data_IF_784463455569
#
_entry.id   IF_784463455569
#
_cell.length_a   1.000
_cell.length_b   1.000
_cell.length_c   1.000
_cell.angle_alpha   90.00
_cell.angle_beta   90.00
_cell.angle_gamma   90.00
#
_symmetry.space_group_name_H-M   'P 1'
#
loop_
_entity.id
_entity.type
_entity.pdbx_description
1 polymer ?
#
# COMPACT_ATOMS: atom_id res chain seq x y z
N UNK A 1 24.45 23.76 15.82
CA UNK A 1 25.36 22.19 15.95
C UNK A 1 24.38 21.28 15.35
N UNK A 2 25.29 20.16 14.72
CA UNK A 2 24.51 18.85 14.33
C UNK A 2 24.28 17.98 15.21
N UNK A 3 22.86 17.99 15.42
CA UNK A 3 22.65 16.21 16.10
C UNK A 3 22.81 15.31 15.14
N UNK A 4 23.91 14.72 15.66
CA UNK A 4 23.93 13.07 15.40
C UNK A 4 23.22 12.52 16.05
N UNK A 5 21.70 12.26 14.89
CA UNK A 5 20.30 11.32 15.38
C UNK A 5 21.70 10.28 15.34
N UNK A 6 21.00 9.36 16.37
CA UNK A 6 21.57 7.82 16.16
C UNK A 6 20.66 7.13 15.68
N UNK A 7 21.20 6.66 14.55
CA UNK A 7 20.19 5.86 13.64
C UNK A 7 20.78 4.34 13.99
N UNK A 8 19.32 4.02 14.24
CA UNK A 8 19.28 2.40 14.30
C UNK A 8 20.38 1.73 13.64
N UNK A 9 21.35 0.90 14.00
CA UNK A 9 22.53 0.53 13.35
C UNK A 9 21.70 -1.09 12.95
N UNK A 10 20.76 -0.73 12.07
CA UNK A 10 20.73 -2.42 11.13
C UNK A 10 21.99 -2.69 10.36
N UNK A 11 22.46 -3.95 10.28
CA UNK A 11 23.08 -4.08 9.15
C UNK A 11 22.94 -4.38 7.84
N UNK A 12 23.91 -3.84 6.92
CA UNK A 12 23.44 -2.97 6.06
C UNK A 12 23.13 -4.29 4.89
N UNK A 13 23.83 -5.68 5.41
CA UNK A 13 23.74 -6.28 4.83
C UNK A 13 22.08 -7.15 4.78
N UNK A 14 20.76 -7.07 5.84
CA UNK A 14 19.93 -6.96 5.86
C UNK A 14 19.09 -5.84 5.00
N UNK A 15 19.45 -5.23 5.17
CA UNK A 15 18.43 -3.83 4.12
C UNK A 15 19.59 -4.60 2.26
N UNK A 16 20.19 -4.46 2.38
CA UNK A 16 20.42 -5.22 0.90
C UNK A 16 19.68 -6.66 0.57
N UNK A 17 19.56 -7.03 1.50
CA UNK A 17 18.51 -9.00 1.01
C UNK A 17 17.28 -8.33 0.95
N UNK A 18 16.38 -7.39 1.70
CA UNK A 18 15.25 -6.76 1.58
C UNK A 18 15.26 -6.23 0.34
N UNK A 19 15.74 -5.02 -0.30
CA UNK A 19 16.20 -4.66 -1.66
C UNK A 19 16.12 -5.97 -2.96
N UNK A 20 16.66 -7.06 -2.14
CA UNK A 20 16.92 -7.66 -3.76
C UNK A 20 15.35 -8.85 -3.77
N UNK A 21 14.60 -9.22 -1.75
CA UNK A 21 13.35 -9.45 -2.46
C UNK A 21 12.47 -8.30 -3.13
N UNK A 22 12.27 -7.51 -3.00
CA UNK A 22 11.37 -6.57 -3.64
C UNK A 22 12.24 -6.28 -5.15
N UNK A 23 13.24 -6.84 -5.14
CA UNK A 23 13.22 -6.61 -6.70
C UNK A 23 12.78 -7.93 -7.79
N UNK A 24 12.78 -8.88 -6.70
CA UNK A 24 12.12 -10.39 -7.20
C UNK A 24 10.76 -10.19 -7.14
N UNK A 25 9.99 -9.45 -6.90
CA UNK A 25 8.52 -9.47 -7.05
C UNK A 25 8.36 -9.52 -8.32
N UNK A 26 6.78 -10.46 -8.70
CA UNK A 26 6.24 -10.91 -9.62
C UNK A 26 5.66 -9.48 -10.73
N UNK A 27 6.30 -8.98 -12.05
CA UNK A 27 6.45 -7.72 -12.52
C UNK A 27 5.12 -8.02 -13.49
N UNK A 28 4.11 -9.07 -13.15
CA UNK A 28 3.09 -9.87 -14.30
C UNK A 28 2.18 -8.56 -14.57
N UNK A 29 2.36 -7.68 -14.46
CA UNK A 29 1.35 -6.46 -14.72
C UNK A 29 1.65 -6.13 -15.98
N UNK A 30 0.34 -6.04 -17.26
CA UNK A 30 0.29 -5.41 -18.40
C UNK A 30 -0.66 -3.65 -17.84
N UNK A 31 0.05 -2.89 -18.24
CA UNK A 31 -0.76 -1.66 -17.74
C UNK A 31 -1.51 -0.77 -18.86
N UNK A 32 -2.70 -0.35 -18.51
CA UNK A 32 -3.39 0.54 -19.31
C UNK A 32 -4.18 1.77 -18.84
N UNK A 33 -3.63 2.86 -19.05
CA UNK A 33 -3.55 3.80 -18.23
C UNK A 33 -5.38 4.13 -18.97
N UNK A 34 -6.52 4.43 -18.31
CA UNK A 34 -7.72 4.99 -18.63
C UNK A 34 -7.50 6.16 -19.28
N UNK A 35 -8.19 6.35 -20.64
CA UNK A 35 -7.82 8.21 -20.44
C UNK A 35 -8.36 9.15 -19.82
N UNK A 36 -8.98 10.30 -19.72
CA UNK A 36 -9.57 11.34 -18.78
C UNK A 36 -11.04 11.25 -18.02
N UNK A 37 -10.80 9.66 -17.76
CA UNK A 37 -12.57 9.36 -16.95
C UNK A 37 -11.78 10.29 -15.70
N UNK A 38 -12.87 11.54 -15.43
CA UNK A 38 -12.81 12.56 -14.57
C UNK A 38 -13.23 11.74 -13.22
N UNK A 39 -12.70 12.32 -11.93
CA UNK A 39 -13.48 11.81 -10.87
C UNK A 39 -15.05 11.86 -10.48
N UNK A 40 -15.49 10.64 -9.74
CA UNK A 40 -16.99 10.90 -9.74
C UNK A 40 -17.05 10.07 -8.15
N UNK A 41 -17.99 10.85 -7.53
CA UNK A 41 -19.05 10.78 -6.59
C UNK A 41 -19.78 9.40 -6.16
N UNK A 42 -19.13 8.52 -5.42
CA UNK A 42 -19.60 7.63 -4.46
C UNK A 42 -21.61 7.95 -4.27
N UNK A 43 -21.94 7.15 -5.53
CA UNK A 43 -23.54 7.35 -5.28
C UNK A 43 -23.90 5.68 -5.28
N UNK A 44 -24.91 5.32 -4.29
CA UNK A 44 -25.29 4.25 -3.58
C UNK A 44 -25.90 3.37 -4.69
N UNK A 45 -27.03 4.00 -5.82
CA UNK A 45 -27.40 3.90 -7.07
C UNK A 45 -26.39 2.90 -7.66
N UNK A 46 -24.96 3.26 -8.06
CA UNK A 46 -23.95 2.53 -8.47
C UNK A 46 -23.77 1.34 -7.50
N UNK A 47 -23.52 -0.22 -8.65
CA UNK A 47 -23.17 -0.96 -7.46
C UNK A 47 -21.50 -1.18 -7.05
N UNK A 48 -20.93 -0.28 -7.97
CA UNK A 48 -19.44 -0.18 -7.60
C UNK A 48 -19.13 -0.02 -6.43
N UNK A 49 -20.15 2.00 -6.36
CA UNK A 49 -19.49 2.71 -5.38
C UNK A 49 -20.28 1.90 -4.02
N UNK A 50 -21.68 1.34 -4.10
CA UNK A 50 -21.99 0.06 -2.82
C UNK A 50 -21.11 -0.91 -2.35
N UNK A 51 -20.38 -1.63 -3.46
CA UNK A 51 -19.65 -2.63 -2.50
C UNK A 51 -17.97 -1.40 -2.51
N UNK A 52 -17.25 -0.45 -2.63
CA UNK A 52 -16.72 -0.27 -1.87
C UNK A 52 -16.81 0.92 -1.02
N UNK A 53 -17.99 1.31 -0.49
CA UNK A 53 -18.53 2.02 0.54
C UNK A 53 -18.93 1.15 1.81
N UNK A 54 -19.27 0.24 1.27
CA UNK A 54 -19.60 -1.80 2.24
C UNK A 54 -17.89 -1.96 3.06
N UNK A 55 -16.88 -1.76 2.12
CA UNK A 55 -15.64 -2.30 2.70
C UNK A 55 -15.24 -0.91 3.11
N UNK A 56 -15.69 0.22 3.26
CA UNK A 56 -14.97 1.76 4.07
C UNK A 56 -15.53 1.84 5.23
N UNK A 57 -16.86 1.31 5.23
CA UNK A 57 -17.39 1.73 6.49
C UNK A 57 -17.52 0.23 7.00
N UNK A 58 -17.05 -0.82 6.67
CA UNK A 58 -16.87 -1.76 7.79
C UNK A 58 -15.71 -1.65 9.27
N UNK A 59 -14.68 -1.21 8.70
CA UNK A 59 -14.21 -0.88 9.98
C UNK A 59 -14.20 0.11 11.21
N UNK A 60 -15.68 1.49 10.53
CA UNK A 60 -15.89 2.41 11.54
C UNK A 60 -17.17 1.91 11.98
N UNK A 61 -18.05 1.12 11.69
CA UNK A 61 -19.25 -0.02 12.44
C UNK A 61 -18.51 -0.48 13.60
N UNK A 62 -17.53 -1.12 13.75
CA UNK A 62 -16.91 -1.73 14.90
C UNK A 62 -15.67 -0.48 15.97
N UNK A 63 -16.10 0.95 15.61
CA UNK A 63 -15.34 1.55 16.39
C UNK A 63 -15.52 2.65 17.38
N UNK A 64 -16.46 3.19 16.75
CA UNK A 64 -17.72 4.38 17.89
C UNK A 64 -19.02 4.20 17.45
N UNK A 65 -19.81 4.94 17.86
CA UNK A 65 -21.06 4.78 18.08
C UNK A 65 -21.70 6.05 17.50
N UNK A 66 -20.91 6.80 16.37
CA UNK A 66 -21.14 8.15 15.39
C UNK A 66 -21.64 7.51 14.33
N UNK A 67 -22.51 8.38 13.40
CA UNK A 67 -23.32 7.35 12.24
C UNK A 67 -22.31 7.71 11.65
N UNK A 68 -22.33 6.85 10.13
CA UNK A 68 -21.40 6.57 9.52
C UNK A 68 -21.66 7.73 8.37
N UNK A 69 -20.03 8.48 8.11
CA UNK A 69 -20.27 9.55 7.09
C UNK A 69 -21.18 9.49 5.76
N UNK A 70 -21.93 10.40 5.23
CA UNK A 70 -22.63 10.72 4.24
C UNK A 70 -21.28 10.14 2.78
N UNK A 71 -22.26 9.37 2.41
CA UNK A 71 -21.42 8.52 1.03
C UNK A 71 -21.56 10.17 -0.05
N UNK A 72 -21.90 11.39 0.08
CA UNK A 72 -21.62 12.20 -1.17
C UNK A 72 -20.17 12.97 -0.91
N UNK A 73 -19.54 12.34 0.03
CA UNK A 73 -18.10 13.39 0.66
C UNK A 73 -17.07 12.76 -0.16
N UNK A 74 -17.24 11.11 -0.72
CA UNK A 74 -16.44 10.31 -1.26
C UNK A 74 -15.90 10.41 -2.95
N UNK A 75 -15.15 10.69 -3.02
CA UNK A 75 -14.90 10.65 -4.60
C UNK A 75 -13.82 9.86 -5.03
N UNK A 76 -14.26 9.10 -6.45
CA UNK A 76 -13.33 7.42 -6.56
C UNK A 76 -13.11 8.28 -8.50
N UNK A 77 -11.20 7.57 -8.43
CA UNK A 77 -11.02 7.76 -10.44
C UNK A 77 -10.43 6.73 -9.93
N UNK A 78 -10.93 6.50 -11.53
CA UNK A 78 -10.09 5.28 -11.94
C UNK A 78 -8.42 6.02 -12.56
N UNK A 79 -7.27 5.07 -12.20
CA UNK A 79 -5.90 5.01 -12.55
C UNK A 79 -5.46 4.64 -13.32
N UNK A 80 -5.73 3.06 -13.23
CA UNK A 80 -5.21 2.45 -14.35
C UNK A 80 -5.92 0.58 -14.23
N UNK A 81 -5.94 0.26 -15.76
CA UNK A 81 -6.24 -1.01 -15.77
C UNK A 81 -5.39 -1.99 -15.80
N UNK A 82 -5.54 -2.97 -15.57
CA UNK A 82 -4.00 -3.76 -15.22
C UNK A 82 -4.68 -5.58 -15.71
N UNK A 83 -3.59 -6.13 -16.47
CA UNK A 83 -4.06 -7.77 -16.59
C UNK A 83 -2.58 -8.25 -15.69
N UNK A 84 -3.48 -8.88 -14.64
CA UNK A 84 -2.61 -9.38 -13.73
C UNK A 84 -2.52 -11.29 -14.03
N UNK A 85 -1.36 -11.46 -14.07
CA UNK A 85 -1.33 -13.01 -14.18
C UNK A 85 -0.77 -13.75 -12.68
N UNK A 86 -1.41 -15.43 -12.74
CA UNK A 86 -1.11 -15.75 -11.59
C UNK A 86 0.13 -16.10 -11.08
N UNK A 87 0.35 -16.33 -9.24
CA UNK A 87 1.73 -17.09 -9.18
C UNK A 87 1.58 -18.03 -9.86
N UNK A 88 3.54 -18.01 -9.47
CA UNK A 88 4.14 -19.48 -10.46
C UNK A 88 3.09 -21.13 -9.92
N UNK A 89 2.68 -21.17 -9.00
CA UNK A 89 1.86 -22.51 -8.57
C UNK A 89 0.57 -22.10 -8.66
N UNK A 90 -0.13 -21.27 -9.24
CA UNK A 90 -1.60 -21.32 -9.10
C UNK A 90 -1.83 -21.50 -10.62
N UNK A 91 -2.78 -22.52 -10.90
CA UNK A 91 -3.64 -22.68 -12.24
C UNK A 91 -4.33 -21.74 -13.21
N UNK A 92 -4.63 -20.50 -12.55
CA UNK A 92 -5.47 -19.64 -13.10
C UNK A 92 -4.92 -19.18 -14.26
N UNK A 93 -5.93 -18.44 -14.99
CA UNK A 93 -5.87 -17.70 -16.11
C UNK A 93 -5.57 -15.88 -15.50
N UNK A 94 -5.03 -15.35 -16.38
CA UNK A 94 -4.52 -13.50 -15.91
C UNK A 94 -6.02 -13.20 -15.64
N UNK A 95 -6.23 -12.44 -14.67
CA UNK A 95 -7.34 -11.51 -14.57
C UNK A 95 -7.33 -10.03 -14.44
N UNK A 96 -7.80 -9.67 -15.26
CA UNK A 96 -8.58 -7.93 -15.49
C UNK A 96 -8.65 -7.45 -14.31
N UNK A 97 -8.48 -6.23 -13.80
CA UNK A 97 -8.75 -5.59 -13.09
C UNK A 97 -8.59 -3.88 -13.09
N UNK A 98 -9.65 -3.14 -12.74
CA UNK A 98 -9.17 -1.37 -12.70
C UNK A 98 -8.67 -0.81 -11.12
N UNK A 99 -7.43 -0.51 -10.99
CA UNK A 99 -7.45 -0.06 -9.76
C UNK A 99 -8.08 1.98 -9.86
N UNK A 100 -8.90 1.84 -8.54
CA UNK A 100 -8.92 3.17 -8.32
C UNK A 100 -8.71 3.64 -6.93
N UNK A 101 -8.44 5.21 -7.33
CA UNK A 101 -8.39 5.69 -5.88
C UNK A 101 -9.48 6.30 -5.55
N UNK A 102 -10.12 5.97 -4.15
CA UNK A 102 -10.81 6.86 -3.52
C UNK A 102 -10.22 7.99 -2.60
N UNK A 103 -11.30 9.33 -2.37
CA UNK A 103 -11.16 9.98 -1.15
C UNK A 103 -11.71 10.39 -0.38
N UNK A 104 -11.94 10.62 0.87
CA UNK A 104 -13.42 11.50 1.55
C UNK A 104 -12.22 13.21 1.16
N UNK A 105 -13.71 13.48 0.80
CA UNK A 105 -13.47 15.55 1.22
C UNK A 105 -13.70 15.76 2.15
N UNK A 106 -14.38 15.26 3.75
CA UNK A 106 -13.76 15.40 4.79
C UNK A 106 -12.58 15.29 5.38
N UNK A 107 -11.90 13.93 5.00
CA UNK A 107 -10.99 13.48 5.64
C UNK A 107 -9.85 13.45 4.37
N UNK A 108 -9.05 14.55 3.86
CA UNK A 108 -8.25 15.05 2.94
C UNK A 108 -7.01 13.68 2.91
N UNK A 109 -6.89 13.47 4.19
CA UNK A 109 -5.45 12.70 4.59
C UNK A 109 -6.04 11.33 4.72
N UNK A 110 -7.20 10.64 3.95
CA UNK A 110 -7.40 9.54 4.31
C UNK A 110 -7.71 8.69 2.82
N UNK A 111 -7.21 7.33 2.56
CA UNK A 111 -6.92 7.40 1.16
C UNK A 111 -7.52 5.40 0.72
N UNK A 112 -7.95 5.50 -0.16
CA UNK A 112 -8.19 3.87 -0.43
C UNK A 112 -7.67 3.74 -2.11
N UNK A 113 -7.35 2.70 -2.11
CA UNK A 113 -6.81 1.81 -3.06
C UNK A 113 -8.06 0.93 -3.13
N UNK A 114 -8.34 0.40 -4.48
CA UNK A 114 -9.06 -0.65 -4.97
C UNK A 114 -9.32 -1.17 -6.02
N UNK A 115 -8.61 -2.84 -6.17
CA UNK A 115 -8.72 -3.43 -7.36
C UNK A 115 -10.11 -4.24 -8.07
N UNK A 116 -10.66 -3.96 -8.72
CA UNK A 116 -12.24 -4.26 -8.96
C UNK A 116 -12.24 -4.99 -10.19
N UNK A 117 -12.68 -6.19 -10.54
CA UNK A 117 -13.27 -6.98 -11.57
C UNK A 117 -14.18 -6.42 -12.47
N UNK A 118 -13.83 -6.51 -13.84
CA UNK A 118 -14.85 -6.23 -14.66
C UNK A 118 -16.69 -6.96 -14.29
N UNK A 119 -16.75 -7.28 -13.71
CA UNK A 119 -18.03 -7.31 -12.59
C UNK A 119 -18.40 -6.62 -11.91
N UNK A 120 -17.54 -5.55 -11.31
CA UNK A 120 -17.52 -4.82 -10.50
C UNK A 120 -17.42 -5.39 -8.81
N UNK A 121 -17.16 -6.17 -8.82
CA UNK A 121 -16.36 -7.06 -7.47
C UNK A 121 -14.84 -6.62 -7.04
N UNK A 122 -14.74 -6.51 -5.67
CA UNK A 122 -13.99 -5.60 -4.82
C UNK A 122 -12.75 -6.86 -5.07
N UNK A 123 -12.13 -7.47 -5.30
CA UNK A 123 -10.90 -8.13 -5.60
C UNK A 123 -9.47 -8.29 -4.60
N UNK A 124 -9.49 -6.66 -4.28
CA UNK A 124 -8.69 -6.53 -3.36
C UNK A 124 -9.13 -4.81 -2.64
N UNK A 125 -8.45 -4.27 -1.77
CA UNK A 125 -8.16 -3.02 -1.00
C UNK A 125 -7.24 -2.92 -0.40
N UNK A 126 -6.53 -1.68 -0.26
CA UNK A 126 -6.08 -1.22 1.05
C UNK A 126 -6.31 0.19 1.52
N UNK A 127 -6.21 0.82 2.44
CA UNK A 127 -6.48 1.98 3.36
C UNK A 127 -5.26 2.31 3.92
N UNK A 128 -4.85 4.07 3.90
CA UNK A 128 -3.46 4.03 4.30
C UNK A 128 -4.26 5.89 4.76
N UNK A 129 -3.40 6.48 5.82
CA UNK A 129 -3.47 7.94 5.98
C UNK A 129 -2.04 8.17 5.99
N UNK A 130 -1.90 9.52 5.74
CA UNK A 130 -1.13 10.66 5.32
C UNK A 130 -0.67 11.28 6.86
N UNK A 131 0.85 11.08 7.71
CA UNK A 131 0.92 11.71 8.86
C UNK A 131 1.74 12.89 8.65
N UNK A 132 1.58 13.91 8.99
CA UNK A 132 2.66 15.15 8.58
C UNK A 132 4.11 14.52 9.19
N UNK A 133 3.66 14.22 10.43
CA UNK A 133 4.49 13.84 11.60
C UNK A 133 4.44 12.51 12.22
N UNK A 134 5.48 11.53 12.87
CA UNK A 134 5.29 10.30 13.59
C UNK A 134 6.82 10.66 14.48
N UNK A 135 5.91 10.43 15.84
CA UNK A 135 7.22 10.47 17.08
C UNK A 135 7.89 9.30 17.07
N UNK A 136 6.68 8.06 16.95
CA UNK A 136 7.07 6.50 17.05
C UNK A 136 8.39 6.34 15.80
N UNK A 137 8.26 7.16 14.46
CA UNK A 137 8.82 6.44 13.37
C UNK A 137 10.49 7.56 13.71
N UNK A 138 10.64 8.69 14.27
CA UNK A 138 11.32 9.63 14.37
C UNK A 138 13.05 9.05 14.52
N UNK A 139 13.30 7.57 14.64
CA UNK A 139 14.79 7.04 14.63
C UNK A 139 14.60 6.08 13.10
N UNK A 140 13.61 6.21 12.31
CA UNK A 140 13.55 5.52 11.15
C UNK A 140 13.60 6.21 10.30
N UNK A 141 12.68 7.35 10.52
CA UNK A 141 12.39 8.65 9.11
C UNK A 141 12.41 10.11 9.88
N UNK A 142 12.98 10.14 10.61
CA UNK A 142 13.12 11.73 11.54
C UNK A 142 11.53 12.43 11.68
N UNK A 143 11.37 13.28 11.55
CA UNK A 143 10.09 14.51 11.74
C UNK A 143 9.45 14.59 10.16
N UNK A 144 9.46 13.76 9.13
CA UNK A 144 9.30 13.99 7.74
C UNK A 144 7.70 13.35 8.00
N UNK A 145 6.59 13.39 6.83
CA UNK A 145 5.85 13.32 6.45
C UNK A 145 5.85 11.65 6.15
N UNK A 146 4.72 10.52 6.30
CA UNK A 146 4.89 9.27 6.48
C UNK A 146 2.93 8.87 6.02
N UNK A 147 3.66 8.16 5.34
CA UNK A 147 2.53 7.37 4.95
C UNK A 147 2.05 5.67 6.01
N UNK A 148 0.72 5.36 6.60
CA UNK A 148 1.15 4.84 8.03
C UNK A 148 -0.17 3.90 7.13
N UNK A 149 0.21 2.68 7.03
CA UNK A 149 -0.85 1.67 6.01
C UNK A 149 -1.50 1.26 7.13
N UNK A 150 -3.00 1.11 7.03
CA UNK A 150 -4.10 1.12 7.79
C UNK A 150 -4.06 -0.36 7.74
N UNK A 151 -4.27 -1.07 6.62
CA UNK A 151 -5.10 -1.88 6.07
C UNK A 151 -4.75 -2.60 4.31
N UNK A 152 -4.49 -4.01 4.23
CA UNK A 152 -4.68 -4.32 2.79
C UNK A 152 -4.84 -5.80 3.14
N UNK A 153 -6.10 -5.95 1.80
CA UNK A 153 -6.57 -7.54 2.09
C UNK A 153 -7.00 -7.64 0.60
N UNK A 154 -6.93 -8.92 0.66
CA UNK A 154 -7.46 -9.37 -1.21
C UNK A 154 -8.16 -10.59 -1.05
N UNK A 155 -9.07 -10.76 -1.52
CA UNK A 155 -9.79 -11.81 -1.88
C UNK A 155 -9.01 -13.42 -2.32
N UNK A 156 -8.25 -12.52 -3.21
CA UNK A 156 -7.75 -13.39 -4.31
C UNK A 156 -6.17 -13.63 -3.39
N UNK A 157 -5.63 -13.66 -2.51
CA UNK A 157 -4.44 -13.54 -2.13
C UNK A 157 -3.82 -15.04 -2.25
N UNK A 158 -4.90 -16.39 -2.19
CA UNK A 158 -3.70 -17.25 -2.75
C UNK A 158 -3.61 -17.32 -4.38
N UNK A 159 -4.11 -17.28 -5.04
CA UNK A 159 -4.15 -17.25 -6.52
C UNK A 159 -2.87 -16.06 -6.97
N UNK A 160 -3.22 -14.58 -7.15
CA UNK A 160 -2.78 -13.75 -7.14
C UNK A 160 -2.26 -12.36 -6.03
N UNK A 161 -0.72 -12.03 -6.67
CA UNK A 161 0.15 -10.94 -6.01
C UNK A 161 -0.58 -9.64 -5.87
N UNK A 162 -2.17 -9.45 -5.56
CA UNK A 162 -2.65 -8.54 -5.47
C UNK A 162 -2.31 -7.07 -4.33
N UNK A 163 -1.83 -7.74 -3.01
CA UNK A 163 -1.10 -7.04 -1.97
C UNK A 163 0.19 -6.38 -2.63
N UNK A 164 0.72 -7.58 -3.74
CA UNK A 164 2.06 -5.99 -3.89
C UNK A 164 1.69 -4.92 -4.76
N UNK A 165 0.63 -5.25 -5.62
CA UNK A 165 0.26 -4.29 -6.43
C UNK A 165 -0.25 -3.14 -6.20
N UNK A 166 -0.98 -3.37 -4.65
CA UNK A 166 -1.60 -2.22 -3.84
C UNK A 166 -0.31 -1.53 -3.21
N UNK A 167 0.62 -2.27 -2.60
CA UNK A 167 1.83 -1.80 -1.66
C UNK A 167 2.61 -0.97 -2.98
N UNK A 168 2.75 -1.23 -4.04
CA UNK A 168 3.37 -0.48 -5.35
C UNK A 168 3.06 0.88 -5.81
N UNK A 169 1.44 0.91 -5.63
CA UNK A 169 0.31 2.31 -6.26
C UNK A 169 0.20 3.06 -4.95
N UNK A 170 0.85 2.70 -3.74
CA UNK A 170 0.99 3.95 -2.50
C UNK A 170 2.19 3.63 -2.16
N UNK A 171 3.48 3.30 -2.81
CA UNK A 171 4.17 3.68 -3.02
C UNK A 171 4.79 4.94 -4.09
N UNK A 172 4.04 4.63 -5.35
CA UNK A 172 3.83 5.58 -6.16
C UNK A 172 3.55 6.92 -5.58
N UNK A 173 2.29 6.56 -5.04
CA UNK A 173 1.57 8.26 -4.68
C UNK A 173 2.07 8.92 -3.61
N UNK A 174 3.26 8.09 -2.48
CA UNK A 174 4.19 8.28 -1.10
C UNK A 174 5.05 9.69 -2.05
N UNK A 175 5.39 9.55 -3.27
CA UNK A 175 6.48 10.46 -3.99
C UNK A 175 5.53 11.46 -4.25
N UNK A 176 3.93 11.60 -4.65
CA UNK A 176 3.16 12.72 -4.96
C UNK A 176 2.94 13.45 -3.99
N UNK A 177 3.05 12.80 -2.74
CA UNK A 177 2.24 13.10 -1.42
C UNK A 177 3.65 13.95 -0.30
N UNK A 178 5.13 13.49 -1.13
CA UNK A 178 5.95 14.34 -0.27
C UNK A 178 6.59 13.63 0.83
N UNK A 179 5.83 12.26 0.87
CA UNK A 179 6.88 10.97 1.69
C UNK A 179 7.37 10.15 1.05
N UNK A 180 7.35 10.08 -0.13
CA UNK A 180 9.25 10.05 -0.66
C UNK A 180 9.49 8.41 -0.40
N UNK A 181 8.60 7.75 -0.46
CA UNK A 181 9.15 6.35 0.19
C UNK A 181 8.62 5.45 1.57
N UNK A 182 8.45 6.86 2.28
CA UNK A 182 8.71 7.08 4.12
C UNK A 182 6.88 6.31 4.32
N UNK A 183 6.90 5.03 4.57
CA UNK A 183 5.98 3.95 4.60
C UNK A 183 5.98 3.14 5.85
N UNK A 184 4.71 3.34 6.65
CA UNK A 184 5.23 2.51 7.94
C UNK A 184 3.75 1.19 8.11
N UNK A 185 3.64 0.70 8.97
CA UNK A 185 2.04 -0.22 9.18
C UNK A 185 2.19 -0.77 10.65
N UNK A 186 1.29 -0.73 11.18
CA UNK A 186 0.88 -1.64 12.66
C UNK A 186 0.81 -2.97 11.88
N UNK A 187 1.39 -3.84 12.38
CA UNK A 187 1.13 -5.25 11.73
C UNK A 187 0.22 -5.94 12.95
N UNK A 188 -0.72 -5.59 12.92
CA UNK A 188 -1.39 -6.10 14.16
C UNK A 188 -2.27 -7.40 13.31
N UNK A 189 -1.80 -9.00 13.65
CA UNK A 189 -2.28 -10.10 13.17
C UNK A 189 -0.82 -10.56 12.19
N UNK A 190 -0.78 -11.73 12.57
CA UNK A 190 0.39 -12.28 12.33
C UNK A 190 0.20 -12.82 10.62
N UNK A 191 1.63 -11.82 10.38
CA UNK A 191 1.82 -11.74 8.57
C UNK A 191 3.21 -11.41 8.34
N UNK A 192 3.89 -11.02 9.60
CA UNK A 192 5.46 -10.11 9.66
C UNK A 192 5.98 -10.80 8.05
N UNK A 193 6.02 -11.79 8.27
CA UNK A 193 6.75 -12.51 6.36
C UNK A 193 6.11 -11.96 5.28
N UNK A 194 5.12 -11.72 5.17
CA UNK A 194 4.55 -11.00 3.73
C UNK A 194 5.04 -9.50 3.49
N UNK A 195 4.84 -8.65 5.19
CA UNK A 195 5.66 -7.00 4.73
C UNK A 195 6.82 -7.43 4.76
N UNK A 196 7.71 -8.17 5.09
CA UNK A 196 9.09 -8.52 5.33
C UNK A 196 9.68 -8.68 3.44
N UNK A 197 8.85 -9.68 3.31
CA UNK A 197 8.95 -9.72 1.46
C UNK A 197 8.81 -8.36 0.90
N UNK A 198 7.93 -7.86 1.11
CA UNK A 198 7.48 -6.24 0.55
C UNK A 198 8.93 -5.53 1.25
N UNK A 199 9.58 -5.45 1.86
CA UNK A 199 11.07 -4.82 2.14
C UNK A 199 10.61 -4.19 3.90
N UNK A 200 9.46 -4.11 4.01
CA UNK A 200 9.39 -3.63 5.35
C UNK A 200 10.36 -4.54 6.86
N UNK A 201 10.79 -3.48 7.79
CA UNK A 201 12.04 -4.08 8.99
C UNK A 201 10.76 -3.41 9.82
N UNK A 202 10.72 -4.20 10.98
CA UNK A 202 10.40 -4.12 12.20
C UNK A 202 11.51 -3.26 12.61
N UNK A 203 10.49 -2.44 13.83
CA UNK A 203 11.61 -1.24 14.72
C UNK A 203 11.95 -2.11 15.91
N UNK A 204 11.59 -2.97 16.15
CA UNK A 204 11.85 -4.18 17.16
C UNK A 204 13.00 -4.88 16.81
N UNK A 205 14.11 -4.74 16.97
CA UNK A 205 15.23 -5.99 16.41
C UNK A 205 15.22 -7.17 17.00
N UNK A 206 14.72 -7.72 17.74
CA UNK A 206 13.96 -9.10 18.12
C UNK A 206 12.96 -9.13 17.14
N UNK A 207 12.40 -9.08 16.68
CA UNK A 207 11.32 -9.27 15.59
C UNK A 207 11.92 -9.39 14.01
N UNK A 208 12.56 -8.57 14.03
CA UNK A 208 13.79 -8.94 13.06
C UNK A 208 15.05 -10.31 12.81
N UNK A 209 15.20 -10.70 14.17
CA UNK A 209 16.04 -11.30 14.41
C UNK A 209 15.44 -12.97 13.84
N UNK A 210 14.11 -13.04 14.46
CA UNK A 210 13.11 -13.90 14.58
C UNK A 210 12.67 -14.14 13.09
N UNK A 211 12.16 -13.29 12.34
CA UNK A 211 12.24 -13.25 11.02
C UNK A 211 13.32 -13.57 10.12
N UNK A 212 14.70 -13.36 10.44
CA UNK A 212 15.64 -13.88 9.34
C UNK A 212 16.69 -15.14 10.00
N UNK A 213 16.88 -14.92 11.14
CA UNK A 213 17.48 -16.05 11.89
C UNK A 213 16.63 -17.31 12.19
N UNK A 214 15.60 -17.27 12.81
CA UNK A 214 14.98 -18.16 12.96
C UNK A 214 14.13 -18.94 12.24
N UNK A 215 13.86 -17.72 10.87
CA UNK A 215 13.02 -18.09 9.79
C UNK A 215 10.97 -18.55 10.34
N UNK A 216 10.74 -17.51 11.22
CA UNK A 216 9.07 -17.61 11.97
C UNK A 216 8.33 -17.00 10.78
N UNK A 217 7.55 -17.56 10.62
CA UNK A 217 6.65 -17.02 9.50
C UNK A 217 5.45 -15.93 9.77
N UNK A 218 4.93 -16.72 11.46
CA UNK A 218 3.44 -15.73 12.05
C UNK A 218 4.28 -15.08 13.06
N UNK A 219 4.82 -14.11 12.91
CA UNK A 219 4.99 -13.29 13.93
C UNK A 219 4.40 -12.05 13.30
N UNK A 220 3.75 -11.63 15.07
CA UNK A 220 3.64 -10.12 14.67
C UNK A 220 4.37 -8.94 14.03
N UNK A 221 4.83 -8.36 13.15
CA UNK A 221 5.67 -7.22 13.15
C UNK A 221 5.62 -6.12 14.00
N UNK A 222 4.97 -5.78 14.73
CA UNK A 222 4.49 -4.62 16.05
C UNK A 222 4.84 -3.45 14.92
N UNK A 223 5.39 -2.27 14.70
CA UNK A 223 5.84 -0.98 14.04
C UNK A 223 6.70 -1.43 13.11
N UNK A 224 6.35 -1.57 12.11
CA UNK A 224 7.39 -1.82 10.25
C UNK A 224 7.46 -0.93 9.98
N UNK A 225 8.27 -0.57 9.10
CA UNK A 225 8.92 0.64 8.56
C UNK A 225 9.53 0.31 6.64
N UNK A 226 9.29 0.52 5.86
CA UNK A 226 10.04 0.72 4.38
C UNK A 226 11.67 0.48 4.58
N UNK A 227 12.01 -0.40 5.01
CA UNK A 227 13.48 0.48 5.01
C UNK A 227 14.31 1.05 3.44
N UNK A 228 15.45 1.58 4.15
CA UNK A 228 15.59 2.71 3.10
C UNK A 228 16.39 1.75 1.88
N UNK A 229 16.82 0.86 1.40
CA UNK A 229 17.11 0.11 0.09
C UNK A 229 16.28 -0.83 -0.01
N UNK A 230 15.05 -0.79 0.35
CA UNK A 230 13.90 -1.28 -0.10
C UNK A 230 13.06 -0.02 -0.84
N UNK A 231 13.63 1.38 -0.33
CA UNK A 231 12.36 2.54 -1.01
C UNK A 231 13.98 2.51 -2.25
N UNK A 232 14.92 2.53 -2.42
CA UNK A 232 15.54 2.15 -3.39
C UNK A 232 14.63 1.20 -4.52
N UNK A 233 14.58 0.09 -4.47
CA UNK A 233 14.17 -1.11 -4.85
C UNK A 233 12.80 -0.59 -5.20
N UNK A 234 11.63 -0.30 -4.74
CA UNK A 234 10.68 0.08 -5.15
C UNK A 234 10.55 1.48 -5.92
N UNK A 235 11.62 2.34 -6.09
CA UNK A 235 11.39 3.54 -7.20
C UNK A 235 12.14 2.97 -8.39
N UNK A 236 13.07 1.57 -8.17
CA UNK A 236 13.68 1.29 -9.37
C UNK A 236 12.39 0.48 -10.43
N UNK A 237 11.45 -0.18 -9.30
CA UNK A 237 10.53 -0.97 -10.26
C UNK A 237 9.47 -0.22 -10.07
N UNK A 238 8.63 0.87 -9.83
CA UNK A 238 7.98 2.16 -9.97
C UNK A 238 8.21 2.71 -11.36
N UNK A 239 9.71 2.54 -11.83
CA UNK A 239 10.18 3.47 -13.18
C UNK A 239 9.91 2.15 -14.15
N UNK A 240 10.23 1.01 -13.95
CA UNK A 240 10.43 0.00 -14.84
C UNK A 240 8.85 -0.39 -15.04
N UNK A 241 7.69 -0.39 -14.64
CA UNK A 241 6.65 -0.55 -14.57
C UNK A 241 5.74 0.16 -13.70
N UNK A 242 5.50 1.52 -13.96
CA UNK A 242 4.58 2.11 -13.48
C UNK A 242 3.39 2.06 -13.24
N UNK A 243 2.16 2.07 -12.04
CA UNK A 243 1.13 2.45 -12.06
C UNK A 243 0.25 3.24 -11.88
N UNK A 244 1.05 4.61 -11.45
CA UNK A 244 0.46 6.07 -11.80
C UNK A 244 0.72 6.50 -12.49
N UNK A 245 0.12 7.07 -13.68
CA UNK A 245 0.63 8.52 -14.77
C UNK A 245 0.86 9.57 -13.94
N UNK A 246 1.94 9.96 -13.77
CA UNK A 246 3.05 11.01 -12.38
C UNK A 246 3.28 12.17 -13.56
N UNK A 247 3.44 11.81 -14.89
CA UNK A 247 3.72 12.46 -15.86
C UNK A 247 2.55 13.70 -16.75
N UNK A 248 1.58 13.63 -15.80
CA UNK A 248 0.41 14.74 -16.02
C UNK A 248 0.34 15.48 -15.24
N UNK A 249 1.15 16.01 -13.67
CA UNK A 249 1.31 16.42 -12.65
C UNK A 249 2.45 17.53 -13.15
N UNK A 250 2.81 17.80 -14.45
CA UNK A 250 3.94 18.73 -14.48
C UNK A 250 3.27 19.52 -15.49
N UNK A 251 1.76 19.77 -15.76
CA UNK A 251 1.45 20.57 -16.43
C UNK A 251 -0.31 20.72 -15.95
N UNK A 252 0.23 21.94 -14.52
CA UNK A 252 -1.16 22.51 -13.90
C UNK A 252 -0.40 23.49 -12.98
#
# INVERSE_FOLDING_TARGET
MRNALTRMSFSHANERHLACQVKQLPQNILTCFPGTEGSRRLALSDPLAKNMYEVILHPLKHHDHAPPAPQSQFDYTPITRLTVAPKHQATGTPVDLTLYHIRSQQFPNMHYYFLITPEQTVAAHAHFNVLDQSECLASAYGTESVIVLNAIESRMQGDYSLGTILIQAIFEQSQVLGCEGRICLYSVRKSGRFYFKLGFMPLQPTILDQLFFENQQDIDGDLMFLSPSAIDAWAERARQCPLLDTHKGLES
#
